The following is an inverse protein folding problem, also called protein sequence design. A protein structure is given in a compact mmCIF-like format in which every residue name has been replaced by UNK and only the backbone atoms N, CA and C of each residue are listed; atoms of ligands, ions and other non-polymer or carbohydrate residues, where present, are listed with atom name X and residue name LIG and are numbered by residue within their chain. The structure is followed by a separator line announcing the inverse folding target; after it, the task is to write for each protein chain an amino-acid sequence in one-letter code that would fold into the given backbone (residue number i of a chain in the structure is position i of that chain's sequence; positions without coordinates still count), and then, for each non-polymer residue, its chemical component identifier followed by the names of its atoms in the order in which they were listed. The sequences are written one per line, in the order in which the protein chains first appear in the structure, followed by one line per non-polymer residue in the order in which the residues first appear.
data_IF_879148902993
#
_entry.id   IF_879148902993
#
_cell.length_a   1.000
_cell.length_b   1.000
_cell.length_c   1.000
_cell.angle_alpha   90.00
_cell.angle_beta   90.00
_cell.angle_gamma   90.00
#
_symmetry.space_group_name_H-M   'P 1'
#
loop_
_entity.id
_entity.type
_entity.pdbx_description
1 polymer ?
#
# COMPACT_ATOMS: atom_id res chain seq x y z
N UNK A 1 31.38 -5.31 -0.88
CA UNK A 1 29.77 -5.08 -1.03
C UNK A 1 29.23 -6.06 0.26
N UNK A 2 28.89 -5.86 1.43
CA UNK A 2 28.20 -6.05 2.39
C UNK A 2 26.99 -6.12 2.53
N UNK A 3 26.14 -7.33 2.57
CA UNK A 3 24.87 -7.69 2.04
C UNK A 3 24.33 -6.26 3.10
N UNK A 4 23.14 -5.97 2.82
CA UNK A 4 22.41 -4.66 4.04
C UNK A 4 21.71 -5.88 4.73
N UNK A 5 22.48 -5.95 6.02
CA UNK A 5 21.87 -6.53 6.92
C UNK A 5 20.59 -5.80 7.77
N UNK A 6 19.28 -6.03 7.29
CA UNK A 6 17.93 -5.36 7.66
C UNK A 6 17.68 -6.42 9.16
N UNK A 7 17.55 -4.94 10.07
CA UNK A 7 17.13 -5.96 11.56
C UNK A 7 15.42 -5.37 11.59
N UNK A 8 14.36 -5.75 11.38
CA UNK A 8 13.45 -5.81 12.03
C UNK A 8 13.24 -5.86 13.15
N UNK A 9 11.92 -4.48 13.58
CA UNK A 9 11.78 -4.31 14.92
C UNK A 9 10.68 -5.31 15.21
N UNK A 10 10.40 -6.32 16.26
CA UNK A 10 9.49 -6.58 16.50
C UNK A 10 8.69 -5.88 17.27
N UNK A 11 7.51 -5.40 16.97
CA UNK A 11 6.39 -4.96 17.36
C UNK A 11 5.32 -5.46 18.49
N UNK A 12 4.89 -6.49 17.43
CA UNK A 12 3.82 -7.53 18.25
C UNK A 12 4.55 -9.07 17.88
N UNK A 13 3.27 -9.84 19.08
CA UNK A 13 3.34 -11.60 18.76
C UNK A 13 3.53 -11.48 17.69
N UNK A 14 4.53 -12.05 16.75
CA UNK A 14 4.30 -12.39 15.23
C UNK A 14 4.21 -10.88 14.18
N UNK A 15 4.46 -9.88 14.56
CA UNK A 15 4.69 -9.02 13.64
C UNK A 15 5.62 -7.81 14.01
N UNK A 16 6.59 -7.54 13.31
CA UNK A 16 7.92 -7.29 12.97
C UNK A 16 7.70 -6.03 11.97
N UNK A 17 8.38 -4.94 12.04
CA UNK A 17 8.24 -3.46 11.14
C UNK A 17 9.56 -3.19 11.10
N UNK A 18 9.68 -3.06 9.63
CA UNK A 18 10.89 -2.08 9.24
C UNK A 18 10.33 -0.96 8.75
N UNK A 19 10.72 0.07 9.70
CA UNK A 19 10.80 1.35 9.65
C UNK A 19 11.27 2.11 8.31
N UNK A 20 10.94 3.07 7.66
CA UNK A 20 11.08 3.63 6.46
C UNK A 20 11.86 5.16 7.89
N UNK A 21 12.69 6.17 7.35
CA UNK A 21 12.99 7.34 7.48
C UNK A 21 12.55 8.39 6.80
N UNK A 22 12.50 9.46 6.82
CA UNK A 22 12.14 11.01 6.42
C UNK A 22 13.59 10.87 5.42
N UNK A 23 14.80 10.44 5.37
CA UNK A 23 15.83 10.16 4.56
C UNK A 23 15.18 9.61 2.95
N UNK A 24 14.59 8.63 3.51
CA UNK A 24 13.78 7.74 2.27
C UNK A 24 13.65 9.25 0.85
N UNK A 25 12.75 9.92 1.45
CA UNK A 25 13.03 11.15 0.25
C UNK A 25 13.66 11.79 -0.45
N UNK A 26 14.89 11.98 0.53
CA UNK A 26 16.39 12.31 -0.57
C UNK A 26 16.95 11.11 -1.09
N UNK A 27 16.78 9.91 -0.15
CA UNK A 27 17.48 8.93 -1.07
C UNK A 27 16.70 9.05 -2.76
N UNK A 28 15.66 8.93 -2.79
CA UNK A 28 14.60 9.54 -4.25
C UNK A 28 15.48 9.77 -5.47
N UNK A 29 16.01 11.02 -4.82
CA UNK A 29 16.63 12.03 -5.55
C UNK A 29 17.77 10.96 -6.03
N UNK A 30 18.87 10.57 -5.08
CA UNK A 30 20.08 9.77 -5.90
C UNK A 30 19.73 8.31 -6.19
N UNK A 31 18.38 7.72 -5.61
CA UNK A 31 18.06 6.37 -6.99
C UNK A 31 17.57 7.06 -7.93
N UNK A 32 17.10 8.30 -8.56
CA UNK A 32 16.48 8.31 -10.04
C UNK A 32 18.09 8.42 -11.10
N UNK A 33 19.13 8.05 -10.45
CA UNK A 33 20.74 8.61 -10.91
C UNK A 33 21.06 7.20 -11.04
N UNK A 34 20.50 6.13 -10.69
CA UNK A 34 21.30 4.78 -9.95
C UNK A 34 20.80 3.51 -11.31
N UNK A 35 21.92 3.08 -12.04
CA UNK A 35 21.81 1.87 -12.72
C UNK A 35 21.06 0.55 -11.72
N UNK A 36 19.80 0.31 -12.29
CA UNK A 36 19.22 -0.93 -12.11
C UNK A 36 18.19 -0.25 -10.67
N UNK A 37 18.36 0.78 -10.63
CA UNK A 37 17.24 1.23 -8.99
C UNK A 37 16.06 0.63 -8.74
N UNK A 38 15.24 -0.02 -9.82
CA UNK A 38 14.06 -0.18 -9.67
C UNK A 38 13.89 -2.14 -8.99
N UNK A 39 15.58 -2.85 -9.05
CA UNK A 39 15.24 -3.99 -8.17
C UNK A 39 15.74 -4.16 -6.76
N UNK A 40 16.41 -2.93 -6.43
CA UNK A 40 17.02 -2.67 -4.74
C UNK A 40 16.48 -2.96 -3.81
N UNK A 41 14.82 -3.08 -4.17
CA UNK A 41 13.93 -3.28 -2.93
C UNK A 41 13.69 -4.95 -2.64
N UNK A 42 13.91 -5.05 -4.35
CA UNK A 42 13.88 -6.49 -4.48
C UNK A 42 14.55 -7.43 -3.48
N UNK A 43 16.08 -6.69 -3.90
CA UNK A 43 17.39 -7.68 -3.72
C UNK A 43 17.29 -7.34 -2.13
N UNK A 44 16.64 -6.34 -1.38
CA UNK A 44 16.74 -5.81 0.16
C UNK A 44 15.88 -7.42 0.75
N UNK A 45 14.63 -7.22 0.24
CA UNK A 45 13.31 -8.39 0.66
C UNK A 45 13.83 -9.90 0.87
N UNK A 46 14.41 -10.15 -0.87
CA UNK A 46 14.78 -11.39 -0.50
C UNK A 46 15.57 -12.03 0.21
N UNK A 47 15.93 -11.28 1.16
CA UNK A 47 16.51 -11.91 2.40
C UNK A 47 15.29 -12.20 3.25
N UNK A 48 13.96 -11.73 3.18
CA UNK A 48 13.42 -11.90 4.62
C UNK A 48 11.80 -12.97 3.95
N UNK A 49 11.78 -13.26 2.95
CA UNK A 49 10.78 -13.86 2.16
C UNK A 49 11.02 -15.05 2.87
N UNK A 50 11.76 -15.93 3.40
CA UNK A 50 12.22 -17.09 4.79
C UNK A 50 11.24 -16.90 5.76
N UNK A 51 11.35 -15.80 6.03
CA UNK A 51 11.05 -15.66 7.52
C UNK A 51 9.47 -15.16 8.03
N UNK A 52 9.07 -14.71 6.90
CA UNK A 52 7.30 -13.96 6.68
C UNK A 52 6.25 -15.11 6.07
N UNK A 53 5.24 -15.35 6.64
CA UNK A 53 4.65 -15.65 5.58
C UNK A 53 3.79 -14.57 4.99
N UNK A 54 3.77 -13.53 5.56
CA UNK A 54 3.06 -12.14 4.87
C UNK A 54 4.21 -10.83 4.52
N UNK A 55 3.91 -10.46 3.61
CA UNK A 55 4.74 -9.29 3.69
C UNK A 55 4.00 -7.36 3.27
N UNK A 56 3.80 -7.13 3.79
CA UNK A 56 3.49 -5.75 3.27
C UNK A 56 4.14 -4.62 3.19
N UNK A 57 3.99 -3.69 2.28
CA UNK A 57 4.85 -2.81 1.84
C UNK A 57 3.49 -1.74 1.84
N UNK A 58 3.79 -0.65 2.48
CA UNK A 58 2.64 -0.03 2.58
C UNK A 58 3.90 1.39 1.66
N UNK A 59 3.18 1.86 0.81
CA UNK A 59 3.73 2.69 0.04
C UNK A 59 3.19 4.68 -0.03
N UNK A 60 4.30 5.42 -0.43
CA UNK A 60 3.77 6.67 -0.50
C UNK A 60 2.89 6.94 -1.94
N UNK A 61 1.61 7.73 -1.48
CA UNK A 61 0.90 8.15 -2.40
C UNK A 61 1.50 8.43 -4.21
N UNK A 62 2.32 8.96 -4.58
CA UNK A 62 3.22 8.56 -5.46
C UNK A 62 3.79 7.38 -6.32
N UNK A 63 3.62 8.12 -7.41
CA UNK A 63 3.90 6.23 -8.29
C UNK A 63 5.79 6.70 -8.77
N UNK A 64 6.44 7.01 -8.07
CA UNK A 64 7.67 7.57 -7.81
C UNK A 64 8.60 6.04 -7.78
N UNK A 65 9.78 6.36 -7.75
CA UNK A 65 11.00 4.75 -7.97
C UNK A 65 10.48 4.48 -6.35
N UNK A 66 10.01 4.63 -5.43
CA UNK A 66 10.10 4.06 -4.44
C UNK A 66 8.62 2.87 -4.65
N UNK A 67 7.33 3.55 -5.21
CA UNK A 67 6.86 2.54 -5.75
C UNK A 67 7.27 1.49 -6.95
N UNK A 68 7.46 1.95 -7.57
CA UNK A 68 7.91 1.38 -8.53
C UNK A 68 9.38 0.41 -7.74
N UNK A 69 10.06 0.33 -7.15
CA UNK A 69 10.84 -0.68 -6.39
C UNK A 69 9.74 -1.43 -5.68
N UNK A 70 8.83 -0.75 -5.04
CA UNK A 70 7.88 -2.12 -4.13
C UNK A 70 6.89 -2.72 -4.90
N UNK A 71 6.26 -2.24 -6.21
CA UNK A 71 5.78 -3.01 -7.29
C UNK A 71 6.64 -4.12 -7.92
N UNK A 72 8.21 -4.25 -7.98
CA UNK A 72 9.03 -4.94 -8.78
C UNK A 72 8.94 -6.40 -7.33
N UNK A 73 9.09 -5.96 -5.96
CA UNK A 73 9.32 -6.40 -5.01
C UNK A 73 8.40 -7.19 -4.33
N UNK A 74 7.35 -7.11 -5.12
CA UNK A 74 5.77 -7.57 -4.53
C UNK A 74 5.10 -8.88 -5.75
N UNK A 75 4.30 -9.75 -5.07
CA UNK A 75 3.37 -10.74 -5.67
C UNK A 75 2.22 -10.06 -6.50
N UNK A 76 1.67 -9.63 -5.50
CA UNK A 76 0.20 -8.76 -5.08
C UNK A 76 0.20 -7.41 -4.60
N UNK A 77 -0.59 -6.69 -5.36
CA UNK A 77 -1.01 -5.27 -4.89
C UNK A 77 -2.62 -5.17 -4.74
N UNK A 78 -2.87 -4.73 -3.60
CA UNK A 78 -4.49 -3.92 -3.54
C UNK A 78 -4.04 -2.80 -3.36
N UNK A 79 -5.07 -2.14 -4.10
CA UNK A 79 -5.63 -0.46 -4.45
C UNK A 79 -6.23 -0.08 -3.86
N UNK A 80 -6.46 0.62 -2.26
CA UNK A 80 -7.03 1.24 -1.76
C UNK A 80 -7.79 2.42 -2.72
N UNK A 81 -8.65 2.83 -2.88
CA UNK A 81 -9.33 4.36 -3.36
C UNK A 81 -10.62 4.41 -2.58
N UNK A 82 -10.75 6.41 -2.62
CA UNK A 82 -11.77 6.76 -1.61
C UNK A 82 -12.50 7.28 -2.65
N UNK A 83 -13.89 8.33 -1.81
CA UNK A 83 -15.08 7.88 -2.80
C UNK A 83 -14.61 9.52 -3.34
N UNK A 84 -13.54 9.76 -4.09
CA UNK A 84 -13.32 11.24 -5.24
C UNK A 84 -13.60 11.01 -6.31
N UNK A 85 -13.91 12.06 -6.96
CA UNK A 85 -13.54 11.90 -8.75
C UNK A 85 -12.93 11.22 -9.44
N UNK A 86 -11.06 11.57 -8.45
CA UNK A 86 -10.36 11.01 -9.15
C UNK A 86 -9.61 10.02 -8.84
N UNK A 87 -10.42 8.95 -8.42
CA UNK A 87 -10.19 7.51 -8.05
C UNK A 87 -9.68 6.78 -9.44
N UNK A 88 -10.61 6.87 -10.35
CA UNK A 88 -10.81 6.19 -11.89
C UNK A 88 -9.37 6.64 -12.48
N UNK A 89 -9.02 7.65 -12.23
CA UNK A 89 -7.52 8.46 -12.98
C UNK A 89 -6.76 7.92 -12.07
N UNK A 90 -6.45 7.56 -11.13
CA UNK A 90 -5.68 7.55 -9.97
C UNK A 90 -5.15 5.51 -10.29
N UNK A 91 -6.05 4.75 -10.53
CA UNK A 91 -6.26 3.21 -11.01
C UNK A 91 -6.04 3.38 -12.38
N UNK A 92 -5.97 4.00 -13.56
CA UNK A 92 -5.38 4.28 -14.92
C UNK A 92 -3.99 4.17 -14.70
N UNK A 93 -3.41 4.92 -13.91
CA UNK A 93 -2.11 5.59 -13.88
C UNK A 93 -1.47 4.07 -13.29
N UNK A 94 -1.94 3.47 -12.28
CA UNK A 94 -1.48 2.26 -11.65
C UNK A 94 -1.21 1.77 -12.91
N UNK A 95 -2.36 1.22 -13.45
CA UNK A 95 -2.55 -0.08 -14.69
C UNK A 95 -1.22 0.75 -15.52
N UNK A 96 -1.35 1.47 -15.81
CA UNK A 96 -0.13 1.95 -17.10
C UNK A 96 0.99 1.29 -16.15
N UNK A 97 1.56 1.76 -15.22
CA UNK A 97 2.97 1.74 -14.69
C UNK A 97 2.98 -0.12 -14.59
N UNK A 98 2.06 -0.80 -13.85
CA UNK A 98 2.42 -1.95 -13.39
C UNK A 98 2.46 -2.70 -15.21
N UNK A 99 2.09 -2.12 -16.03
CA UNK A 99 1.89 -2.78 -17.67
C UNK A 99 3.08 -2.04 -18.13
N UNK A 100 3.51 -1.18 -17.39
CA UNK A 100 5.29 -0.26 -17.86
C UNK A 100 6.57 -1.57 -17.40
N UNK A 101 6.29 -1.35 -16.18
CA UNK A 101 6.85 -2.32 -15.85
C UNK A 101 7.32 -3.84 -15.61
N UNK A 102 6.36 -4.56 -16.35
CA UNK A 102 6.10 -5.53 -16.67
C UNK A 102 6.67 -6.10 -17.84
N UNK A 103 6.37 -4.97 -19.02
CA UNK A 103 6.92 -4.94 -20.46
C UNK A 103 8.42 -4.64 -20.42
N UNK A 104 8.90 -3.83 -19.72
CA UNK A 104 10.13 -3.67 -19.98
C UNK A 104 11.15 -3.75 -18.98
N UNK A 105 10.71 -4.55 -17.51
CA UNK A 105 11.27 -4.95 -16.41
C UNK A 105 10.89 -6.44 -16.30
N UNK A 106 9.89 -7.26 -16.82
CA UNK A 106 9.83 -8.28 -16.17
C UNK A 106 9.30 -8.08 -14.93
N UNK A 107 8.69 -7.28 -14.39
CA UNK A 107 7.87 -7.29 -13.04
C UNK A 107 6.57 -8.71 -12.61
N UNK A 108 6.33 -9.16 -12.01
CA UNK A 108 5.38 -10.50 -12.00
C UNK A 108 4.00 -10.01 -11.35
N UNK A 109 4.13 -8.90 -10.40
CA UNK A 109 3.24 -8.11 -9.56
C UNK A 109 2.22 -7.96 -10.11
N UNK A 110 0.61 -8.97 -9.17
CA UNK A 110 -0.99 -8.90 -10.25
C UNK A 110 -1.46 -8.06 -9.02
N UNK A 111 -2.70 -7.02 -9.63
CA UNK A 111 -3.51 -6.69 -9.40
C UNK A 111 -4.13 -7.73 -8.29
N UNK A 112 -4.83 -7.95 -6.75
CA UNK A 112 -4.84 -8.63 -6.26
C UNK A 112 -6.86 -8.48 -5.86
N UNK A 113 -6.75 -6.92 -5.86
CA UNK A 113 -8.19 -5.96 -6.14
C UNK A 113 -7.88 -4.66 -5.41
N UNK A 114 -9.11 -4.39 -5.69
CA UNK A 114 -9.57 -2.63 -5.04
C UNK A 114 -10.50 -2.77 -4.24
N UNK A 115 -10.48 -1.83 -3.00
CA UNK A 115 -11.08 -1.63 -1.96
C UNK A 115 -11.51 0.01 -1.36
N UNK A 116 -12.83 -0.04 -1.33
CA UNK A 116 -12.55 1.72 -1.01
C UNK A 116 -12.63 1.85 0.74
N UNK A 117 -11.83 2.59 0.82
CA UNK A 117 -11.57 3.36 2.01
C UNK A 117 -12.77 5.05 2.42
N UNK A 118 -12.38 5.13 3.47
CA UNK A 118 -13.23 6.38 4.04
C UNK A 118 -14.99 6.21 3.60
N UNK A 119 -15.28 5.13 3.48
CA UNK A 119 -16.44 5.18 2.64
C UNK A 119 -17.94 5.44 3.67
N UNK A 120 -18.82 6.08 3.03
CA UNK A 120 -19.98 6.47 4.09
C UNK A 120 -21.29 6.07 3.48
N UNK A 121 -21.78 5.23 3.66
CA UNK A 121 -22.70 4.68 2.51
C UNK A 121 -24.21 5.83 2.95
N UNK A 122 -23.79 6.10 3.76
CA UNK A 122 -24.91 7.50 3.31
C UNK A 122 -24.99 9.30 2.45
N UNK A 123 -23.22 8.84 1.62
CA UNK A 123 -22.94 9.74 1.07
C UNK A 123 -23.70 9.25 -0.02
N UNK A 124 -24.29 10.06 -1.04
CA UNK A 124 -25.04 9.54 -2.26
C UNK A 124 -23.62 9.09 -3.18
N UNK A 125 -22.32 10.36 -3.32
CA UNK A 125 -20.82 10.42 -4.20
C UNK A 125 -20.53 8.92 -3.92
N UNK A 126 -20.41 8.94 -3.07
CA UNK A 126 -19.17 7.38 -2.24
C UNK A 126 -19.94 5.88 -3.07
N UNK A 127 -21.48 6.12 -2.93
CA UNK A 127 -22.07 5.03 -3.29
C UNK A 127 -22.23 4.82 -4.84
N UNK A 128 -22.74 6.30 -5.44
CA UNK A 128 -22.52 6.22 -7.17
C UNK A 128 -20.73 5.78 -7.67
N UNK A 129 -20.05 6.45 -6.40
CA UNK A 129 -18.44 6.43 -7.19
C UNK A 129 -17.98 4.45 -7.07
N UNK A 130 -18.72 4.05 -6.11
CA UNK A 130 -18.30 2.17 -5.46
C UNK A 130 -19.32 1.43 -7.08
N UNK A 131 -20.55 2.03 -6.64
CA UNK A 131 -21.08 1.42 -8.40
C UNK A 131 -20.44 1.57 -9.76
N UNK A 132 -19.73 2.89 -9.88
CA UNK A 132 -19.03 2.87 -11.21
C UNK A 132 -17.85 1.94 -11.43
N UNK A 133 -17.02 1.86 -10.04
CA UNK A 133 -15.83 1.14 -9.66
C UNK A 133 -16.26 -0.12 -10.03
N UNK A 134 -17.20 -1.52 -9.56
CA UNK A 134 -17.78 -2.28 -10.08
C UNK A 134 -18.05 -2.68 -10.96
N UNK A 135 -19.11 -1.54 -11.92
CA UNK A 135 -19.20 -1.47 -13.47
C UNK A 135 -18.48 -1.66 -14.28
N UNK A 136 -16.78 -1.24 -13.80
CA UNK A 136 -15.79 -1.18 -14.28
C UNK A 136 -14.91 -2.02 -14.46
N UNK A 137 -14.90 -2.42 -13.10
CA UNK A 137 -13.57 -3.53 -12.60
C UNK A 137 -14.10 -4.85 -12.52
N UNK A 138 -15.26 -5.20 -12.27
CA UNK A 138 -16.11 -6.18 -11.88
C UNK A 138 -15.62 -7.06 -10.67
N UNK A 139 -15.43 -8.08 -10.62
CA UNK A 139 -15.04 -8.65 -9.04
C UNK A 139 -13.87 -8.54 -8.38
N UNK A 140 -13.29 -7.81 -8.78
CA UNK A 140 -11.76 -7.07 -8.87
C UNK A 140 -12.19 -5.87 -7.64
N UNK A 141 -13.60 -5.63 -7.62
CA UNK A 141 -13.52 -4.82 -6.40
C UNK A 141 -13.83 -5.53 -5.12
N UNK A 142 -13.58 -5.40 -4.16
CA UNK A 142 -13.59 -6.21 -3.12
C UNK A 142 -14.86 -5.62 -2.61
N UNK A 143 -16.20 -6.42 -1.76
CA UNK A 143 -17.29 -6.54 -1.15
C UNK A 143 -16.66 -5.37 0.12
N UNK A 144 -15.69 -5.94 0.67
CA UNK A 144 -15.11 -5.12 2.34
C UNK A 144 -15.19 -3.49 1.88
N UNK A 145 -15.17 -2.71 2.83
CA UNK A 145 -15.03 -1.23 2.85
C UNK A 145 -14.66 -0.52 3.90
N UNK A 146 -13.83 -0.07 3.85
CA UNK A 146 -12.92 0.73 5.04
C UNK A 146 -13.85 1.69 5.44
N UNK A 147 -14.77 2.02 6.20
CA UNK A 147 -15.56 3.26 6.75
C UNK A 147 -14.61 4.11 7.37
N UNK A 148 -15.10 6.01 7.29
CA UNK A 148 -14.41 6.85 7.94
C UNK A 148 -14.58 6.64 8.93
N UNK A 149 -13.90 6.67 9.97
CA UNK A 149 -13.87 5.94 11.77
C UNK A 149 -12.83 7.18 12.24
N UNK A 150 -13.33 8.06 12.81
CA UNK A 150 -12.76 8.94 14.22
C UNK A 150 -11.50 8.28 14.87
N UNK A 151 -11.57 6.76 15.70
CA UNK A 151 -11.17 6.25 15.57
C UNK A 151 -9.66 5.85 15.04
N UNK A 152 -9.42 5.75 13.69
CA UNK A 152 -8.45 5.08 13.54
C UNK A 152 -7.55 6.36 13.23
N UNK A 153 -7.98 7.87 13.24
CA UNK A 153 -7.74 8.99 13.73
C UNK A 153 -6.63 9.19 14.87
N UNK A 154 -7.06 8.88 15.99
CA UNK A 154 -7.08 8.73 17.84
C UNK A 154 -6.13 7.54 17.82
N UNK A 155 -6.32 6.11 17.26
CA UNK A 155 -5.23 5.13 17.23
C UNK A 155 -3.99 6.18 16.73
N UNK A 156 -4.22 6.60 15.90
CA UNK A 156 -2.95 7.01 14.76
C UNK A 156 -1.95 8.08 16.04
N UNK A 157 -2.48 9.22 16.46
CA UNK A 157 -2.33 10.16 17.54
C UNK A 157 -1.81 9.72 18.83
N UNK A 158 -2.24 8.46 19.29
CA UNK A 158 -1.81 7.82 20.66
C UNK A 158 -0.68 6.89 19.97
N UNK A 159 -0.31 6.67 18.64
CA UNK A 159 0.63 5.42 18.31
C UNK A 159 0.31 3.97 18.93
N UNK A 160 -1.12 3.85 18.69
CA UNK A 160 -1.72 2.68 19.18
C UNK A 160 -2.25 1.44 18.32
N UNK A 161 -2.70 0.47 18.59
CA UNK A 161 -3.54 -0.31 17.42
C UNK A 161 -4.65 -0.15 17.81
N UNK A 162 -5.53 -0.05 16.29
CA UNK A 162 -6.76 0.23 16.46
C UNK A 162 -7.47 -0.58 17.53
N UNK A 163 -7.40 -2.30 17.48
CA UNK A 163 -8.22 -3.28 18.53
C UNK A 163 -7.76 -2.63 20.05
N UNK A 164 -7.03 -1.93 20.33
CA UNK A 164 -6.53 -1.84 21.86
C UNK A 164 -6.90 -0.64 22.12
N UNK A 165 -7.43 0.76 21.13
CA UNK A 165 -8.17 2.18 21.37
C UNK A 165 -9.66 1.30 21.99
N UNK A 166 -9.33 2.42 23.29
CA UNK A 166 -11.03 2.09 23.67
C UNK A 166 -12.16 2.01 22.37
N UNK A 167 -12.57 1.43 22.72
CA UNK A 167 -14.05 1.55 21.59
C UNK A 167 -15.26 2.46 21.84
N UNK A 168 -15.66 3.27 21.05
CA UNK A 168 -16.54 4.51 21.57
C UNK A 168 -17.56 4.22 22.35
N UNK A 169 -18.02 2.55 22.49
CA UNK A 169 -18.89 2.34 23.51
C UNK A 169 -18.32 2.01 24.77
N UNK A 170 -17.08 2.03 25.36
CA UNK A 170 -16.05 1.76 26.34
C UNK A 170 -16.22 2.98 27.30
N UNK A 171 -16.73 4.50 26.30
CA UNK A 171 -16.28 5.63 27.00
C UNK A 171 -17.52 6.37 27.94
N UNK A 172 -18.63 5.22 27.81
CA UNK A 172 -19.66 5.60 28.71
C UNK A 172 -19.65 5.31 30.49
#
# INVERSE_FOLDING_TARGET
DRPLELKPLTWLDRVDVLPASLDLAATEVIMNTTPGREFLFREIIRGLEKKYDHILIDCPPSLGIITQNALMASDFVIIPTDGNYFAMKGIEKIHYIIGLLRRKLGAEVRILGYFMTKYNAGRKLDVDIRESLIETLGESVFETTIRNNVALGEAQYNACLLYTSPSPRDRS
#
